data_IF_542824045143
#
_entry.id   IF_542824045143
#
_cell.length_a   1.000
_cell.length_b   1.000
_cell.length_c   1.000
_cell.angle_alpha   90.00
_cell.angle_beta   90.00
_cell.angle_gamma   90.00
#
_symmetry.space_group_name_H-M   'P 1'
#
loop_
_entity.id
_entity.type
_entity.pdbx_description
1 polymer ?
#
# COMPACT_ATOMS: atom_id res chain seq x y z
N UNK A 1 -24.73 1.02 21.93
CA UNK A 1 -24.59 0.59 20.84
C UNK A 1 -24.12 2.23 20.34
N UNK A 2 -24.33 3.26 21.08
CA UNK A 2 -24.04 4.49 20.69
C UNK A 2 -22.24 4.71 20.80
N UNK A 3 -21.85 3.87 21.93
CA UNK A 3 -20.58 3.82 22.34
C UNK A 3 -19.85 3.32 21.06
N UNK A 4 -20.18 2.02 21.31
CA UNK A 4 -19.13 1.41 20.02
C UNK A 4 -19.01 1.96 18.72
N UNK A 5 -20.07 2.68 18.03
CA UNK A 5 -20.13 3.72 17.21
C UNK A 5 -19.17 4.67 16.83
N UNK A 6 -18.86 5.61 18.44
CA UNK A 6 -18.34 6.92 18.65
C UNK A 6 -17.15 5.94 18.58
N UNK A 7 -16.49 4.78 19.18
CA UNK A 7 -15.03 4.31 19.22
C UNK A 7 -14.74 4.12 17.96
N UNK A 8 -15.54 3.48 17.18
CA UNK A 8 -15.30 2.95 15.44
C UNK A 8 -14.47 4.31 14.93
N UNK A 9 -15.33 5.40 14.71
CA UNK A 9 -15.26 6.70 14.14
C UNK A 9 -13.82 7.05 14.87
N UNK A 10 -13.41 6.98 16.37
CA UNK A 10 -12.62 7.60 16.68
C UNK A 10 -11.08 6.72 15.98
N UNK A 11 -11.22 5.27 15.76
CA UNK A 11 -10.48 4.44 15.50
C UNK A 11 -9.99 5.01 14.25
N UNK A 12 -10.91 4.70 13.42
CA UNK A 12 -10.81 5.31 12.07
C UNK A 12 -10.26 6.83 12.16
N UNK A 13 -10.46 7.60 12.58
CA UNK A 13 -10.19 9.00 12.29
C UNK A 13 -8.81 9.31 13.05
N UNK A 14 -8.24 8.30 13.84
CA UNK A 14 -6.65 7.99 14.47
C UNK A 14 -5.74 7.51 13.29
N UNK A 15 -6.03 7.09 11.76
CA UNK A 15 -5.26 6.60 10.94
C UNK A 15 -5.01 7.35 10.40
N UNK A 16 -3.58 7.54 9.79
CA UNK A 16 -2.67 8.50 9.31
C UNK A 16 -2.23 8.06 8.06
N UNK A 17 -1.78 8.38 7.01
CA UNK A 17 -1.13 7.88 5.56
C UNK A 17 0.25 8.20 6.14
N UNK A 18 1.16 7.12 5.39
CA UNK A 18 2.32 6.42 5.99
C UNK A 18 2.82 6.30 4.79
N UNK A 19 4.25 6.99 4.33
CA UNK A 19 4.59 6.17 2.99
C UNK A 19 5.74 4.96 2.92
N UNK A 20 5.25 3.92 2.96
CA UNK A 20 6.13 2.47 3.35
C UNK A 20 6.73 2.20 2.42
N UNK A 21 8.45 1.76 3.07
CA UNK A 21 9.54 1.89 2.12
C UNK A 21 9.36 -0.04 1.83
N UNK A 22 9.53 -0.46 0.30
CA UNK A 22 9.71 -1.92 -0.05
C UNK A 22 10.98 -2.31 -0.61
N UNK A 23 11.10 -3.74 -0.84
CA UNK A 23 11.87 -3.91 -1.81
C UNK A 23 11.76 -3.30 -3.21
N UNK A 24 13.19 -3.46 -3.77
CA UNK A 24 12.71 -2.70 -5.50
C UNK A 24 11.52 -4.32 -6.16
N UNK A 25 10.97 -3.69 -6.48
CA UNK A 25 9.83 -4.53 -7.62
C UNK A 25 8.72 -4.86 -6.80
N UNK A 26 8.61 -5.23 -5.50
CA UNK A 26 7.81 -5.67 -4.55
C UNK A 26 6.39 -4.99 -4.34
N UNK A 27 6.36 -3.28 -4.64
CA UNK A 27 5.15 -2.42 -4.55
C UNK A 27 3.70 -3.26 -4.63
N UNK A 28 3.97 -3.80 -6.04
CA UNK A 28 2.61 -3.92 -6.23
C UNK A 28 2.02 -5.65 -5.39
N UNK A 29 3.10 -6.02 -4.48
CA UNK A 29 2.77 -7.33 -4.31
C UNK A 29 2.86 -7.27 -2.54
N UNK A 30 3.25 -6.14 -1.95
CA UNK A 30 3.46 -5.58 -0.82
C UNK A 30 2.21 -5.07 -0.28
N UNK A 31 1.18 -4.45 -1.61
CA UNK A 31 0.31 -3.72 -1.85
C UNK A 31 -0.95 -4.77 -1.63
N UNK A 32 -0.94 -5.80 -2.44
CA UNK A 32 -1.76 -6.98 -2.09
C UNK A 32 -1.63 -8.32 -1.23
N UNK A 33 -0.37 -8.01 -0.46
CA UNK A 33 -0.76 -8.84 0.96
C UNK A 33 -0.95 -7.39 1.62
N UNK A 34 -1.09 -6.33 2.01
CA UNK A 34 -1.49 -5.77 2.92
C UNK A 34 -3.05 -5.25 3.10
N UNK A 35 -3.49 -5.11 1.39
CA UNK A 35 -4.68 -5.72 1.84
C UNK A 35 -5.64 -6.64 1.96
N UNK A 36 -5.24 -8.15 1.22
CA UNK A 36 -5.35 -9.31 2.28
C UNK A 36 -5.27 -9.19 4.15
N UNK A 37 -4.48 -8.30 4.45
CA UNK A 37 -4.64 -7.83 6.00
C UNK A 37 -5.28 -7.17 6.35
N UNK A 38 -6.46 -6.74 5.48
CA UNK A 38 -7.61 -5.80 5.73
C UNK A 38 -6.69 -4.05 5.68
N UNK A 39 -5.68 -3.89 5.54
CA UNK A 39 -5.04 -2.53 5.91
C UNK A 39 -5.37 -1.85 4.32
N UNK A 40 -5.63 -0.58 5.29
CA UNK A 40 -5.94 0.11 3.82
C UNK A 40 -4.55 1.34 3.10
N UNK A 41 -4.42 0.44 2.14
CA UNK A 41 -3.28 1.03 1.58
C UNK A 41 -3.28 0.98 0.04
N UNK A 42 -2.07 1.78 -1.03
CA UNK A 42 -2.67 2.53 -1.94
C UNK A 42 -0.82 2.50 -2.54
N UNK A 43 -0.99 1.86 -4.04
CA UNK A 43 -0.12 1.84 -4.65
C UNK A 43 -0.35 2.49 -6.02
N UNK A 44 -0.33 3.88 -6.13
CA UNK A 44 -0.69 4.39 -7.62
C UNK A 44 0.28 3.84 -8.63
N UNK A 45 -0.26 3.41 -9.89
CA UNK A 45 0.33 3.11 -10.95
C UNK A 45 -0.04 3.98 -12.43
N UNK A 46 1.41 3.78 -12.92
CA UNK A 46 1.28 4.65 -13.90
C UNK A 46 1.63 3.67 -15.37
N UNK A 47 1.09 3.84 -16.22
CA UNK A 47 0.71 3.36 -17.59
C UNK A 47 1.68 3.89 -18.65
N UNK A 48 2.56 2.71 -19.14
CA UNK A 48 4.17 2.85 -19.76
C UNK A 48 3.86 2.37 -20.97
N UNK A 49 4.51 3.02 -22.52
CA UNK A 49 4.55 1.98 -23.17
C UNK A 49 6.49 1.87 -23.22
N UNK A 50 6.62 0.78 -23.33
CA UNK A 50 7.65 -0.06 -23.38
C UNK A 50 7.64 -0.52 -24.71
N UNK A 51 8.55 -0.40 -25.65
CA UNK A 51 8.99 -1.01 -26.95
C UNK A 51 9.90 -2.37 -26.76
N UNK A 52 9.01 -3.52 -27.24
CA UNK A 52 9.83 -4.88 -27.24
C UNK A 52 10.48 -5.18 -28.58
N UNK A 53 11.15 -6.29 -28.51
CA UNK A 53 11.73 -5.90 -29.97
C UNK A 53 10.74 -6.30 -30.91
N UNK A 54 9.88 -6.65 -31.36
CA UNK A 54 8.87 -6.49 -32.59
C UNK A 54 7.57 -5.74 -32.37
N UNK A 55 7.22 -5.34 -30.97
CA UNK A 55 5.63 -4.75 -30.76
C UNK A 55 5.98 -3.39 -29.29
N UNK A 56 5.45 -2.76 -29.47
CA UNK A 56 5.02 -1.84 -28.01
C UNK A 56 4.10 -2.26 -27.19
N UNK A 57 4.53 -2.62 -26.10
CA UNK A 57 3.45 -2.99 -24.64
C UNK A 57 3.10 -2.02 -23.86
N UNK A 58 1.93 -1.93 -23.16
CA UNK A 58 1.80 -0.98 -22.27
C UNK A 58 1.54 -1.67 -21.24
N UNK A 59 2.59 -1.07 -20.28
CA UNK A 59 2.60 -1.46 -18.42
C UNK A 59 2.17 -0.60 -18.01
N UNK A 60 2.01 -1.06 -16.68
CA UNK A 60 1.65 -0.47 -15.55
C UNK A 60 2.82 -0.68 -14.76
N UNK A 61 3.01 0.26 -14.25
CA UNK A 61 4.06 0.66 -13.06
C UNK A 61 4.49 1.42 -12.01
N UNK A 62 4.74 0.92 -11.01
CA UNK A 62 4.53 1.65 -9.84
C UNK A 62 4.50 3.05 -9.71
N UNK A 63 3.93 4.15 -9.71
CA UNK A 63 4.95 5.95 -10.07
C UNK A 63 5.59 5.88 -9.10
N UNK A 64 5.32 5.34 -7.49
CA UNK A 64 6.46 5.82 -6.50
C UNK A 64 7.55 4.36 -6.91
N UNK A 65 8.37 4.29 -7.06
CA UNK A 65 9.25 3.32 -7.18
C UNK A 65 9.61 2.43 -5.62
N UNK A 66 9.59 1.59 -5.32
CA UNK A 66 9.91 1.19 -3.90
C UNK A 66 8.86 2.17 -2.65
N UNK A 67 7.88 2.66 -3.14
CA UNK A 67 6.81 2.95 -2.03
C UNK A 67 5.76 2.51 -1.95
N UNK A 68 4.67 2.70 -1.11
CA UNK A 68 3.60 1.96 -1.27
C UNK A 68 3.12 2.63 0.35
N UNK A 69 1.78 3.27 -0.31
CA UNK A 69 1.33 4.55 0.91
C UNK A 69 0.01 3.34 2.01
N UNK A 70 -0.17 3.80 3.07
CA UNK A 70 -0.66 3.05 4.05
C UNK A 70 -1.29 3.50 5.18
N UNK A 71 -2.48 3.40 4.87
CA UNK A 71 -3.74 4.41 5.99
C UNK A 71 -3.47 3.66 7.22
N UNK A 72 -2.79 3.82 8.08
CA UNK A 72 -3.01 3.27 9.75
C UNK A 72 -2.76 3.90 11.14
N UNK A 73 -3.09 3.50 12.20
CA UNK A 73 -2.74 3.84 13.40
C UNK A 73 -1.02 3.36 13.72
N UNK A 74 -0.63 4.37 14.53
CA UNK A 74 0.31 4.33 15.13
C UNK A 74 0.36 3.02 15.97
N UNK A 75 -0.39 2.01 16.10
CA UNK A 75 -0.40 0.49 17.34
C UNK A 75 0.14 -0.12 15.77
N UNK A 76 -0.78 0.11 14.58
CA UNK A 76 -0.40 -0.85 13.56
C UNK A 76 0.55 -0.81 12.83
N UNK A 77 1.47 0.02 13.25
CA UNK A 77 2.87 -0.03 12.72
C UNK A 77 3.72 -1.01 12.35
N UNK A 78 3.88 -1.78 13.52
CA UNK A 78 4.49 -3.31 13.79
C UNK A 78 3.88 -4.14 12.77
N UNK A 79 2.62 -4.46 12.41
CA UNK A 79 2.08 -5.11 12.06
C UNK A 79 2.55 -5.07 10.22
N UNK A 80 2.44 -3.93 9.89
CA UNK A 80 2.74 -3.52 8.70
C UNK A 80 3.74 -3.83 8.42
N UNK A 81 5.19 -3.78 9.20
CA UNK A 81 6.44 -3.42 8.96
C UNK A 81 6.77 -5.29 9.22
N UNK A 82 5.95 -5.84 9.27
CA UNK A 82 5.86 -7.54 9.38
C UNK A 82 5.48 -7.93 7.87
N UNK A 83 5.18 -7.28 6.97
CA UNK A 83 4.58 -7.72 5.93
C UNK A 83 5.74 -8.19 5.21
N UNK A 84 5.72 -9.19 4.48
CA UNK A 84 7.08 -9.39 3.55
C UNK A 84 7.16 -8.62 2.50
N UNK A 85 8.35 -8.31 2.13
CA UNK A 85 8.82 -7.20 1.00
C UNK A 85 8.84 -5.56 1.76
N UNK A 86 8.61 -5.24 3.23
CA UNK A 86 8.96 -4.18 3.48
C UNK A 86 10.33 -4.07 4.10
N UNK A 87 10.97 -3.37 4.36
CA UNK A 87 12.34 -2.73 4.71
C UNK A 87 12.27 -2.37 5.99
#
# INVERSE_FOLDING_TARGET
>A
MAKLSNIRKQLLMNRKWFALYTKPRWEKKVNQLLNQKGVECYCPLNRVKRKWTDRIKTIEEPLFKSYVFVKVEDSDRSLVRLTNGVI
#
